data_IF_118544501930
#
_entry.id   IF_118544501930
#
_cell.length_a   1.000
_cell.length_b   1.000
_cell.length_c   1.000
_cell.angle_alpha   90.00
_cell.angle_beta   90.00
_cell.angle_gamma   90.00
#
_symmetry.space_group_name_H-M   'P 1'
#
loop_
_entity.id
_entity.type
_entity.pdbx_description
1 polymer ?
#
# COMPACT_ATOMS: atom_id res chain seq x y z
N UNK A 1 14.49 -1.68 4.87
CA UNK A 1 14.24 -2.22 3.49
C UNK A 1 14.64 -0.93 2.32
N UNK A 2 14.94 -1.74 1.18
CA UNK A 2 15.75 -0.72 -0.28
C UNK A 2 14.25 -0.48 -0.75
N UNK A 3 14.72 0.52 -1.71
CA UNK A 3 13.86 0.70 -3.02
C UNK A 3 13.71 -0.08 -4.34
N UNK A 4 14.68 -1.25 -4.24
CA UNK A 4 14.28 -2.42 -5.09
C UNK A 4 13.32 -3.17 -4.72
N UNK A 5 13.21 -3.69 -3.08
CA UNK A 5 12.43 -4.72 -2.02
C UNK A 5 11.13 -3.67 -2.44
N UNK A 6 10.73 -2.87 -2.61
CA UNK A 6 9.46 -2.06 -2.63
C UNK A 6 9.15 -2.68 -4.08
N UNK A 7 9.73 -2.06 -4.82
CA UNK A 7 9.92 -2.23 -6.75
C UNK A 7 9.16 -3.75 -6.40
N UNK A 8 10.26 -4.67 -6.03
CA UNK A 8 9.66 -6.08 -5.88
C UNK A 8 8.53 -6.43 -5.60
N UNK A 9 7.72 -5.92 -4.78
CA UNK A 9 6.38 -6.17 -3.99
C UNK A 9 5.42 -5.65 -4.98
N UNK A 10 5.89 -4.29 -5.64
CA UNK A 10 4.89 -3.60 -6.45
C UNK A 10 5.03 -4.66 -7.46
N UNK A 11 5.75 -4.64 -8.71
CA UNK A 11 6.08 -5.67 -9.50
C UNK A 11 4.91 -6.61 -9.36
N UNK A 12 4.65 -7.78 -8.35
CA UNK A 12 4.30 -8.66 -8.04
C UNK A 12 3.26 -8.41 -7.74
N UNK A 13 3.21 -7.11 -7.38
CA UNK A 13 1.24 -7.08 -7.40
C UNK A 13 0.74 -6.78 -8.34
N UNK A 14 1.06 -6.00 -9.23
CA UNK A 14 1.08 -5.84 -10.77
C UNK A 14 0.87 -7.28 -11.71
N UNK A 15 2.03 -7.80 -11.59
CA UNK A 15 1.57 -9.02 -12.46
C UNK A 15 0.31 -9.72 -11.77
N UNK A 16 -0.27 -9.74 -10.55
CA UNK A 16 -1.16 -10.50 -9.83
C UNK A 16 -2.33 -9.93 -10.48
N UNK A 17 -2.47 -8.66 -10.96
CA UNK A 17 -3.47 -8.10 -11.57
C UNK A 17 -3.86 -8.28 -12.84
N UNK A 18 -2.44 -7.62 -13.54
CA UNK A 18 -2.35 -8.22 -15.02
C UNK A 18 -2.98 -9.95 -15.33
N UNK A 19 -2.69 -10.86 -14.88
CA UNK A 19 -2.84 -12.04 -15.06
C UNK A 19 -4.77 -12.26 -14.39
N UNK A 20 -5.13 -11.20 -13.14
CA UNK A 20 -6.41 -11.19 -13.22
C UNK A 20 -7.18 -10.43 -13.98
N UNK A 21 -6.90 -9.57 -14.72
CA UNK A 21 -7.47 -8.65 -15.85
C UNK A 21 -7.93 -10.22 -17.11
N UNK A 22 -6.62 -10.66 -17.71
CA UNK A 22 -6.53 -11.54 -18.71
C UNK A 22 -7.59 -12.54 -18.18
N UNK A 23 -7.76 -13.21 -16.88
CA UNK A 23 -8.68 -14.41 -16.69
C UNK A 23 -9.90 -14.02 -16.38
N UNK A 24 -10.35 -12.71 -15.95
CA UNK A 24 -11.67 -11.82 -16.04
C UNK A 24 -12.01 -12.21 -17.69
N UNK A 25 -11.50 -11.73 -18.40
CA UNK A 25 -11.53 -11.61 -20.04
C UNK A 25 -12.43 -12.52 -20.15
N UNK A 26 -11.30 -13.61 -20.13
CA UNK A 26 -11.42 -15.08 -20.83
C UNK A 26 -13.00 -15.60 -20.14
N UNK A 27 -12.90 -15.34 -18.94
CA UNK A 27 -13.90 -15.93 -18.33
C UNK A 27 -15.48 -15.27 -18.36
N UNK A 28 -15.56 -13.73 -18.94
CA UNK A 28 -16.44 -13.06 -19.97
C UNK A 28 -16.77 -13.76 -21.43
N UNK A 29 -15.92 -14.67 -21.65
CA UNK A 29 -16.07 -15.34 -23.24
C UNK A 29 -16.43 -16.20 -22.76
N UNK A 30 -16.71 -17.28 -21.61
CA UNK A 30 -17.41 -18.27 -21.08
C UNK A 30 -18.51 -18.22 -20.78
N UNK A 31 -19.28 -16.80 -20.94
CA UNK A 31 -20.62 -16.73 -20.56
C UNK A 31 -21.46 -17.11 -19.45
N UNK A 32 -22.20 -17.77 -19.56
CA UNK A 32 -23.01 -18.34 -18.16
C UNK A 32 -22.08 -19.08 -17.36
N UNK A 33 -21.16 -20.42 -18.34
CA UNK A 33 -20.17 -21.39 -17.31
C UNK A 33 -19.52 -20.82 -16.77
N UNK A 34 -18.64 -19.16 -16.81
CA UNK A 34 -17.81 -18.70 -16.34
C UNK A 34 -18.19 -18.24 -14.55
N UNK A 35 -18.99 -18.15 -14.64
CA UNK A 35 -19.98 -17.41 -13.09
C UNK A 35 -19.34 -18.12 -12.01
N UNK A 36 -18.92 -19.11 -11.67
CA UNK A 36 -18.16 -19.90 -10.87
C UNK A 36 -16.77 -19.56 -10.55
N UNK A 37 -16.09 -19.40 -11.77
CA UNK A 37 -14.55 -18.74 -12.10
C UNK A 37 -14.67 -17.63 -11.80
N UNK A 38 -15.46 -16.69 -12.20
CA UNK A 38 -15.78 -15.08 -11.94
C UNK A 38 -15.71 -15.11 -10.29
N UNK A 39 -16.21 -15.86 -9.67
CA UNK A 39 -16.61 -15.92 -7.93
C UNK A 39 -15.05 -16.06 -7.53
N UNK A 40 -14.79 -17.11 -8.18
CA UNK A 40 -13.53 -17.86 -7.44
C UNK A 40 -11.79 -16.89 -7.34
N UNK A 41 -12.12 -16.43 -8.47
CA UNK A 41 -10.81 -14.97 -8.93
C UNK A 41 -11.23 -14.01 -8.19
N UNK A 42 -12.28 -13.38 -8.05
CA UNK A 42 -12.97 -12.26 -7.10
C UNK A 42 -12.12 -12.52 -6.20
N UNK A 43 -12.36 -13.99 -5.33
CA UNK A 43 -11.81 -14.76 -3.78
C UNK A 43 -10.32 -14.42 -3.79
N UNK A 44 -9.74 -14.66 -4.92
CA UNK A 44 -8.81 -15.05 -4.85
C UNK A 44 -7.68 -13.41 -5.30
N UNK A 45 -8.36 -12.72 -5.81
CA UNK A 45 -7.91 -11.11 -5.77
C UNK A 45 -8.07 -10.60 -4.80
N UNK A 46 -9.14 -10.86 -4.43
CA UNK A 46 -9.14 -9.96 -2.95
C UNK A 46 -9.43 -8.22 -2.95
N UNK A 47 -8.57 -7.64 -1.76
CA UNK A 47 -8.59 -6.40 -2.04
C UNK A 47 -7.28 -5.89 -2.83
N UNK A 48 -6.98 -6.14 -3.89
CA UNK A 48 -5.83 -6.05 -4.21
C UNK A 48 -5.56 -4.40 -4.82
N UNK A 49 -6.56 -3.89 -5.58
CA UNK A 49 -6.59 -2.36 -5.23
C UNK A 49 -5.96 -1.51 -4.47
N UNK A 50 -6.67 -1.80 -3.30
CA UNK A 50 -6.65 -0.79 -1.67
C UNK A 50 -5.31 -1.45 -1.46
N UNK A 51 -4.51 -2.59 -2.04
CA UNK A 51 -3.11 -3.03 -1.54
C UNK A 51 -2.38 -2.04 -2.30
N UNK A 52 -2.79 -1.77 -3.47
CA UNK A 52 -1.94 -1.10 -4.77
C UNK A 52 -1.93 0.41 -4.16
N UNK A 53 -3.19 0.92 -3.84
CA UNK A 53 -3.61 2.37 -3.34
C UNK A 53 -2.65 3.06 -2.16
N UNK A 54 -2.53 1.51 -0.90
CA UNK A 54 -1.59 1.54 -0.07
C UNK A 54 -0.23 1.46 0.26
N UNK A 55 0.22 1.35 -1.27
CA UNK A 55 1.50 0.79 -0.95
C UNK A 55 2.51 2.19 -1.84
N UNK A 56 1.28 2.59 -2.43
CA UNK A 56 1.93 4.19 -3.30
C UNK A 56 1.76 5.07 -2.21
N UNK A 57 0.86 5.03 -1.35
CA UNK A 57 0.69 6.14 -0.27
C UNK A 57 2.35 5.99 0.65
N UNK A 58 2.53 4.67 0.99
CA UNK A 58 3.61 4.30 1.73
C UNK A 58 5.31 4.73 1.22
N UNK A 59 5.23 4.93 -0.08
CA UNK A 59 6.42 5.22 -0.39
C UNK A 59 6.76 5.65 -1.64
N UNK A 60 5.82 6.88 -2.31
CA UNK A 60 5.64 7.67 -3.13
C UNK A 60 6.92 8.47 -2.55
N UNK A 61 7.86 8.90 -3.37
CA UNK A 61 9.23 10.08 -3.33
C UNK A 61 8.92 11.20 -2.34
N UNK A 62 7.37 11.93 -3.14
CA UNK A 62 7.50 13.50 -2.29
C UNK A 62 6.82 13.20 -0.81
N UNK A 63 7.67 12.88 -0.09
CA UNK A 63 7.18 13.07 1.67
C UNK A 63 5.86 13.45 2.09
N UNK A 64 5.71 14.64 1.23
CA UNK A 64 4.30 15.52 1.07
C UNK A 64 3.39 14.53 1.15
N UNK A 65 2.03 14.59 1.44
CA UNK A 65 0.24 14.06 1.75
C UNK A 65 0.58 13.92 0.17
N UNK A 66 -0.17 13.31 -0.30
CA UNK A 66 -0.46 12.86 -1.62
C UNK A 66 -1.92 13.23 -1.60
N UNK A 67 -2.55 14.28 -2.43
CA UNK A 67 -3.63 14.10 -3.40
C UNK A 67 -3.92 13.22 -3.72
N UNK A 68 -5.91 12.83 -3.47
CA UNK A 68 -6.14 11.82 -4.50
C UNK A 68 -5.97 11.61 -5.78
N UNK A 69 -6.04 12.84 -6.37
CA UNK A 69 -5.42 13.04 -7.41
C UNK A 69 -3.96 12.83 -8.19
N UNK A 70 -3.21 12.14 -7.48
CA UNK A 70 -2.02 12.13 -7.53
C UNK A 70 -1.55 10.28 -7.61
N UNK A 71 -2.27 10.11 -6.33
CA UNK A 71 -2.44 8.86 -5.97
C UNK A 71 -3.13 8.06 -7.46
N UNK A 72 -4.46 8.67 -7.69
CA UNK A 72 -4.96 8.00 -9.26
C UNK A 72 -4.05 8.16 -10.89
N UNK A 73 -3.47 9.05 -10.79
CA UNK A 73 -2.27 9.33 -11.44
C UNK A 73 -1.49 8.48 -11.29
N UNK A 74 -0.81 8.01 -10.21
CA UNK A 74 0.19 7.26 -9.88
C UNK A 74 -0.30 5.80 -10.55
N UNK A 75 -1.49 5.08 -10.13
CA UNK A 75 -2.05 4.19 -10.23
C UNK A 75 -2.35 4.31 -12.08
N UNK A 76 -3.28 4.95 -12.54
CA UNK A 76 -3.06 5.35 -14.03
C UNK A 76 -1.56 5.14 -14.62
N UNK A 77 -0.68 5.61 -14.53
CA UNK A 77 0.90 5.35 -14.86
C UNK A 77 1.31 3.62 -14.51
N UNK A 78 0.83 3.32 -13.77
CA UNK A 78 1.25 1.44 -13.63
C UNK A 78 0.24 1.07 -14.58
N UNK A 79 -0.96 1.53 -14.41
CA UNK A 79 -1.81 0.92 -15.72
C UNK A 79 -1.47 0.59 -17.05
N UNK A 80 -0.81 2.03 -17.23
CA UNK A 80 -0.38 2.56 -18.79
C UNK A 80 1.34 1.70 -19.26
N UNK A 81 1.75 0.97 -17.70
CA UNK A 81 3.43 0.45 -18.11
C UNK A 81 2.91 -0.83 -18.93
N UNK A 82 4.21 -1.13 -19.82
CA UNK A 82 4.23 -2.20 -20.81
C UNK A 82 4.71 -3.52 -19.76
N UNK A 83 4.48 -4.52 -20.51
CA UNK A 83 4.84 -6.19 -19.31
C UNK A 83 6.73 -5.77 -19.33
N UNK A 84 7.31 -5.40 -20.64
CA UNK A 84 8.57 -4.99 -20.56
C UNK A 84 9.78 -3.99 -19.43
N UNK A 85 8.69 -3.01 -18.99
CA UNK A 85 8.61 -1.67 -18.56
C UNK A 85 8.80 -2.39 -17.31
N UNK A 86 7.51 -3.02 -16.74
CA UNK A 86 6.66 -3.70 -15.72
C UNK A 86 8.28 -4.52 -14.82
N UNK A 87 9.09 -5.36 -15.71
CA UNK A 87 10.25 -6.17 -15.53
C UNK A 87 11.57 -4.93 -15.31
N UNK A 88 11.13 -3.59 -15.41
CA UNK A 88 12.17 -2.70 -15.24
C UNK A 88 11.91 -2.11 -13.88
N UNK A 89 13.13 -2.18 -12.80
CA UNK A 89 12.86 -1.42 -11.74
C UNK A 89 13.18 -0.24 -11.76
N UNK A 90 13.73 0.77 -12.50
CA UNK A 90 13.81 2.01 -12.32
C UNK A 90 13.10 2.61 -13.50
N UNK A 91 12.09 1.73 -14.27
CA UNK A 91 10.75 2.30 -14.99
C UNK A 91 9.94 2.54 -13.42
N UNK A 92 9.57 1.52 -12.50
CA UNK A 92 8.96 1.69 -11.63
C UNK A 92 9.28 2.51 -10.70
N UNK A 93 10.43 2.56 -10.43
CA UNK A 93 10.69 3.86 -9.45
C UNK A 93 10.46 4.89 -9.71
N UNK A 94 10.68 5.54 -11.27
CA UNK A 94 9.79 6.58 -11.83
C UNK A 94 8.81 7.40 -11.72
N UNK A 95 8.22 6.17 -11.86
CA UNK A 95 6.51 6.22 -11.42
C UNK A 95 6.18 7.04 -10.21
N UNK A 96 7.22 6.43 -9.16
CA UNK A 96 6.75 6.08 -7.97
C UNK A 96 7.55 7.85 -7.49
N UNK A 97 8.44 8.92 -8.35
CA UNK A 97 8.67 9.77 -8.24
C UNK A 97 10.54 9.48 -7.94
N UNK A 98 11.28 8.29 -7.76
CA UNK A 98 12.27 8.71 -7.79
C UNK A 98 13.03 8.55 -8.86
N UNK A 99 14.68 8.73 -8.50
CA UNK A 99 15.53 8.60 -9.82
C UNK A 99 15.72 7.59 -10.14
N UNK A 100 15.34 7.34 -11.35
CA UNK A 100 16.16 5.89 -12.28
C UNK A 100 17.52 5.87 -12.60
N UNK A 101 18.20 5.78 -10.72
CA UNK A 101 19.39 5.37 -11.14
C UNK A 101 19.33 3.79 -10.03
N UNK A 102 20.62 3.61 -10.61
CA UNK A 102 21.05 2.20 -9.31
C UNK A 102 21.15 2.30 -8.07
N UNK A 103 22.21 3.37 -7.61
CA UNK A 103 21.98 4.23 -6.55
C UNK A 103 20.80 4.64 -5.44
N UNK A 104 19.66 4.90 -6.26
CA UNK A 104 18.11 5.21 -5.87
C UNK A 104 17.79 3.75 -5.42
N UNK A 105 17.72 2.84 -5.94
CA UNK A 105 17.47 1.50 -6.14
C UNK A 105 17.90 0.90 -4.68
N UNK A 106 19.49 1.19 -4.09
CA UNK A 106 19.66 0.51 -3.32
C UNK A 106 19.29 1.69 -2.24
N UNK A 107 18.66 2.58 -2.09
CA UNK A 107 18.45 3.36 -1.10
C UNK A 107 17.49 3.18 0.05
N UNK A 108 17.63 3.11 1.19
CA UNK A 108 16.95 2.71 2.36
C UNK A 108 15.20 3.61 2.26
N UNK A 109 14.39 2.45 2.32
CA UNK A 109 13.16 3.39 2.72
C UNK A 109 12.66 2.87 3.56
N UNK A 110 11.23 3.57 4.56
CA UNK A 110 10.63 3.24 5.53
C UNK A 110 9.08 3.51 5.36
N UNK A 111 8.47 2.69 5.46
CA UNK A 111 6.75 3.29 5.21
C UNK A 111 6.49 4.35 6.18
N UNK A 112 5.35 4.66 5.72
CA UNK A 112 4.91 5.93 6.24
C UNK A 112 3.74 5.47 7.63
N UNK A 113 3.09 4.32 7.19
CA UNK A 113 2.22 3.38 7.90
C UNK A 113 0.68 3.26 7.46
N UNK A 114 0.64 3.39 6.34
CA UNK A 114 -0.95 3.41 5.45
C UNK A 114 -1.16 2.22 5.60
N UNK A 115 -0.04 1.43 4.95
CA UNK A 115 -0.61 -0.26 4.85
C UNK A 115 -0.73 -1.15 6.38
N UNK A 116 0.05 -0.33 7.17
CA UNK A 116 0.20 -1.49 8.75
C UNK A 116 -1.12 -0.65 9.37
N UNK A 117 -1.33 0.75 9.07
CA UNK A 117 -2.79 1.23 9.80
C UNK A 117 -4.37 0.67 8.91
N UNK A 118 -3.74 -0.02 8.19
CA UNK A 118 -4.94 -0.29 7.25
C UNK A 118 -6.09 -1.78 8.08
N UNK A 119 -4.61 -2.56 8.50
CA UNK A 119 -5.34 -3.40 9.46
C UNK A 119 -5.95 -3.15 10.82
N UNK A 120 -6.22 -1.93 11.14
CA UNK A 120 -6.83 -1.78 12.57
C UNK A 120 -7.86 -1.79 12.25
N UNK A 121 -9.11 -2.82 13.23
CA UNK A 121 -10.21 -2.76 12.31
C UNK A 121 -10.99 -1.37 12.65
N UNK A 122 -12.09 -0.90 12.18
CA UNK A 122 -13.22 0.27 12.14
C UNK A 122 -11.95 1.49 12.16
N UNK A 123 -10.78 1.11 11.48
CA UNK A 123 -10.04 2.98 11.76
C UNK A 123 -10.40 3.77 10.55
N UNK A 124 -11.08 4.94 10.75
CA UNK A 124 -11.36 5.49 9.56
C UNK A 124 -10.22 6.27 8.80
N UNK A 125 -10.16 6.02 7.24
CA UNK A 125 -8.96 6.32 6.66
C UNK A 125 -8.61 7.61 7.22
N UNK A 126 -9.68 8.63 7.13
CA UNK A 126 -9.54 10.17 8.19
C UNK A 126 -8.75 10.33 9.00
N UNK A 127 -8.73 9.46 9.84
CA UNK A 127 -8.43 9.50 11.45
C UNK A 127 -6.62 8.64 11.04
N UNK A 128 -6.03 7.73 10.42
CA UNK A 128 -5.29 6.93 9.64
C UNK A 128 -4.62 8.04 9.26
N UNK A 129 -4.65 8.80 8.05
CA UNK A 129 -4.33 9.87 7.38
C UNK A 129 -3.52 11.06 8.23
N UNK A 130 -4.75 11.62 9.72
CA UNK A 130 -4.06 12.78 10.17
C UNK A 130 -2.65 11.83 10.98
N UNK A 131 -2.73 10.46 11.50
CA UNK A 131 -1.41 9.75 12.22
C UNK A 131 -0.56 9.70 11.49
N UNK A 132 -1.08 9.33 10.62
CA UNK A 132 0.60 9.41 9.57
C UNK A 132 1.22 10.45 9.20
N UNK A 133 0.51 11.35 8.94
CA UNK A 133 1.16 12.75 8.88
C UNK A 133 1.67 13.09 9.98
N UNK A 134 1.00 12.83 11.23
CA UNK A 134 1.17 13.73 12.62
C UNK A 134 2.77 12.78 12.50
N UNK A 135 2.82 11.33 12.94
CA UNK A 135 4.25 10.75 12.98
C UNK A 135 5.27 10.36 11.64
N UNK A 136 4.81 11.05 10.28
CA UNK A 136 5.72 10.74 9.49
C UNK A 136 6.26 9.62 9.08
N UNK A 137 6.29 8.45 9.58
CA UNK A 137 6.45 6.78 9.63
C UNK A 137 5.99 6.14 10.37
N UNK A 138 6.12 4.59 9.65
CA UNK A 138 5.44 3.40 10.80
C UNK A 138 6.34 3.22 12.20
N UNK A 139 7.62 3.54 12.01
CA UNK A 139 8.90 3.59 13.20
C UNK A 139 8.32 4.61 14.46
N UNK A 140 7.78 6.06 13.62
CA UNK A 140 7.06 6.74 14.51
C UNK A 140 5.55 6.59 14.90
N UNK A 141 4.73 5.90 14.16
CA UNK A 141 3.86 5.36 15.15
C UNK A 141 3.75 4.33 16.33
N UNK A 142 4.81 3.21 15.78
CA UNK A 142 4.82 2.30 16.54
C UNK A 142 5.39 2.45 17.93
N UNK A 143 6.79 3.85 17.89
CA UNK A 143 7.06 4.52 19.44
C UNK A 143 6.16 5.57 20.06
N UNK A 144 5.12 5.84 19.07
CA UNK A 144 4.14 6.75 19.75
C UNK A 144 3.19 5.69 21.03
N UNK A 145 3.37 6.67 22.18
CA UNK A 145 1.98 6.64 23.17
C UNK A 145 0.93 6.65 22.85
N UNK A 146 -0.25 6.08 23.43
CA UNK A 146 -1.92 6.55 23.38
C UNK A 146 -1.91 8.35 23.95
N UNK A 147 -0.78 9.10 24.74
CA UNK A 147 -1.13 10.17 24.73
C UNK A 147 -0.35 11.26 23.97
N UNK A 148 0.11 10.32 22.91
CA UNK A 148 0.81 11.16 21.52
C UNK A 148 0.14 11.37 20.94
N UNK A 149 -0.38 9.57 20.48
CA UNK A 149 -1.60 9.70 19.36
C UNK A 149 -3.03 10.67 19.71
N UNK A 150 -2.94 11.11 20.96
CA UNK A 150 -4.50 11.42 21.54
C UNK A 150 -4.35 12.99 21.14
N UNK A 151 -2.77 13.40 21.19
CA UNK A 151 -2.36 15.00 20.98
C UNK A 151 -2.63 15.50 19.45
N UNK A 152 -2.72 14.99 18.72
CA UNK A 152 -3.25 14.65 17.22
C UNK A 152 -4.06 15.39 17.14
N UNK A 153 -4.54 16.22 16.69
CA UNK A 153 -5.59 17.22 16.65
C UNK A 153 -6.99 16.42 15.41
N UNK A 154 -8.02 15.71 16.19
CA UNK A 154 -9.09 15.05 15.45
C UNK A 154 -8.91 13.71 15.52
N UNK A 155 -7.90 13.17 16.50
CA UNK A 155 -7.71 11.87 17.24
C UNK A 155 -8.30 11.83 18.89
N UNK A 156 -9.70 11.68 19.39
CA UNK A 156 -10.60 12.04 20.56
C UNK A 156 -9.67 10.77 21.37
N UNK A 157 -10.05 10.68 22.41
CA UNK A 157 -9.43 10.24 23.19
C UNK A 157 -10.02 8.38 23.61
N UNK A 158 -10.89 8.10 23.02
CA UNK A 158 -11.46 7.09 22.66
C UNK A 158 -10.61 6.04 21.17
N UNK A 159 -10.00 6.67 20.25
CA UNK A 159 -9.70 6.19 19.46
C UNK A 159 -7.88 6.01 19.63
N UNK A 160 -7.08 6.92 20.22
CA UNK A 160 -6.03 6.53 21.09
C UNK A 160 -5.05 4.98 21.26
N UNK A 161 -6.41 4.72 22.34
CA UNK A 161 -5.94 3.24 23.40
C UNK A 161 -6.38 2.03 21.81
N UNK A 162 -7.25 2.41 21.43
CA UNK A 162 -7.67 1.12 19.83
C UNK A 162 -6.73 1.50 19.11
N UNK A 163 -5.62 2.44 18.62
CA UNK A 163 -4.95 2.32 17.49
C UNK A 163 -3.57 2.31 18.28
N UNK A 164 -3.45 2.55 19.59
CA UNK A 164 -2.02 1.85 20.48
C UNK A 164 -2.09 0.33 20.38
N UNK A 165 -3.44 -0.27 20.57
CA UNK A 165 -3.49 -1.51 20.87
C UNK A 165 -3.40 -2.38 19.11
N UNK A 166 -3.92 -1.76 18.73
CA UNK A 166 -3.57 -2.12 17.00
C UNK A 166 -2.18 -2.36 16.88
N UNK A 167 -1.42 -0.86 16.93
CA UNK A 167 -0.03 -1.10 16.66
C UNK A 167 0.36 -2.21 17.12
N UNK A 168 0.35 -2.53 17.93
CA UNK A 168 0.96 -3.64 19.43
C UNK A 168 0.82 -4.43 18.71
N UNK A 169 -0.57 -5.17 18.33
CA UNK A 169 -0.66 -6.39 17.53
C UNK A 169 -0.07 -6.81 16.61
N UNK A 170 0.16 -5.79 15.60
CA UNK A 170 0.91 -5.66 14.71
C UNK A 170 1.69 -5.72 14.99
N UNK A 171 2.57 -5.26 15.89
CA UNK A 171 4.41 -5.47 15.91
C UNK A 171 4.48 -6.56 16.33
N UNK A 172 3.52 -7.06 17.26
CA UNK A 172 3.66 -8.84 17.90
C UNK A 172 3.73 -9.97 16.65
N UNK A 173 2.75 -9.42 15.47
CA UNK A 173 2.49 -10.49 14.24
C UNK A 173 3.84 -10.58 13.67
N UNK A 174 4.04 -9.48 13.17
CA UNK A 174 5.32 -9.41 12.21
C UNK A 174 6.48 -9.70 13.01
N UNK A 175 6.48 -10.17 14.27
CA UNK A 175 7.67 -10.94 15.24
C UNK A 175 7.50 -12.48 15.41
N UNK A 176 6.53 -12.68 15.10
CA UNK A 176 5.77 -14.02 15.22
C UNK A 176 6.09 -14.76 13.89
N UNK A 177 5.76 -14.13 12.93
CA UNK A 177 6.09 -14.56 11.71
C UNK A 177 7.88 -14.64 10.79
N UNK A 178 8.20 -14.48 11.91
CA UNK A 178 9.86 -14.70 11.37
C UNK A 178 10.83 -16.17 12.14
#
# INVERSE_FOLDING_TARGET
MTLRDVMTVVQRLELVRRIGIEIDNDVVELGTDGRQLRLQLEELLGDNETARELIVRDYYANHEPLATAQITATLDELDAITDTELLDFNALAKIFGYPSTTEAQDSALSPRGYRAMSGIPRLQFSHTDLLVRAFGSLQGLLAASASDLQSVEGIGSTWAPHVREGLSQLAESTIADQ
#
